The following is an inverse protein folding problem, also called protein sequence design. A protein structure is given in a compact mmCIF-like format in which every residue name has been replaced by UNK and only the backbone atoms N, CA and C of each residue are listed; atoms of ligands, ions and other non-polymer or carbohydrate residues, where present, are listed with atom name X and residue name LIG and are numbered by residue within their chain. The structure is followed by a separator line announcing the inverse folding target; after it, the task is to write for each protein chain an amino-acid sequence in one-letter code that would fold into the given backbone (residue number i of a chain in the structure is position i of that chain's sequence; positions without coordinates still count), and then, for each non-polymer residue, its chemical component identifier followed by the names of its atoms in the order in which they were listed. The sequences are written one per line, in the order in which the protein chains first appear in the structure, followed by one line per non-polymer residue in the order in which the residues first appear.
data_IF_755354417476
#
_entry.id   IF_755354417476
#
_cell.length_a   1.000
_cell.length_b   1.000
_cell.length_c   1.000
_cell.angle_alpha   90.00
_cell.angle_beta   90.00
_cell.angle_gamma   90.00
#
_symmetry.space_group_name_H-M   'P 1'
#
loop_
_entity.id
_entity.type
_entity.pdbx_description
1 polymer ?
#
# COMPACT_ATOMS: atom_id res chain seq x y z
N UNK A 1 -27.42 -7.47 -13.46
CA UNK A 1 -25.66 -6.62 -12.83
C UNK A 1 -24.71 -7.43 -12.94
N UNK A 2 -23.68 -6.51 -14.13
CA UNK A 2 -23.30 -5.33 -14.35
C UNK A 2 -21.75 -5.60 -13.73
N UNK A 3 -20.40 -4.91 -14.76
CA UNK A 3 -18.94 -5.52 -14.96
C UNK A 3 -18.75 -5.29 -13.47
N UNK A 4 -18.36 -6.47 -12.39
CA UNK A 4 -18.15 -5.65 -11.06
C UNK A 4 -17.57 -7.30 -10.65
N UNK A 5 -16.74 -7.43 -9.93
CA UNK A 5 -15.73 -8.85 -9.70
C UNK A 5 -16.39 -9.18 -7.86
N UNK A 6 -17.04 -10.22 -7.56
CA UNK A 6 -16.66 -10.89 -6.29
C UNK A 6 -16.06 -11.81 -5.66
N UNK A 7 -16.00 -12.24 -4.38
CA UNK A 7 -15.41 -13.47 -4.17
C UNK A 7 -15.08 -14.64 -4.63
N UNK A 8 -14.38 -15.65 -4.95
CA UNK A 8 -14.82 -16.43 -5.72
C UNK A 8 -15.66 -17.69 -4.61
N UNK A 9 -16.77 -17.97 -5.41
CA UNK A 9 -17.80 -18.67 -4.71
C UNK A 9 -18.59 -18.08 -4.27
N UNK A 10 -18.82 -16.94 -4.14
CA UNK A 10 -19.13 -15.59 -3.51
C UNK A 10 -20.53 -15.00 -4.26
N UNK A 11 -20.92 -15.35 -5.32
CA UNK A 11 -22.03 -14.81 -6.33
C UNK A 11 -23.10 -13.73 -6.22
N UNK A 12 -23.81 -14.70 -4.97
CA UNK A 12 -24.85 -14.52 -4.48
C UNK A 12 -25.06 -13.81 -3.08
N UNK A 13 -23.66 -13.89 -2.53
CA UNK A 13 -23.72 -13.34 -0.67
C UNK A 13 -22.28 -12.41 -0.72
N UNK A 14 -21.89 -12.26 -1.59
CA UNK A 14 -20.59 -11.42 -1.71
C UNK A 14 -20.26 -10.28 -0.74
N UNK A 15 -21.66 -9.88 -0.41
CA UNK A 15 -22.07 -8.43 0.72
C UNK A 15 -21.77 -8.73 2.25
N UNK A 16 -21.61 -10.32 2.64
CA UNK A 16 -20.99 -10.98 3.77
C UNK A 16 -19.83 -11.90 3.78
N UNK A 17 -19.16 -11.61 2.39
CA UNK A 17 -17.89 -12.35 2.39
C UNK A 17 -16.58 -11.33 1.79
N UNK A 18 -16.98 -10.39 1.56
CA UNK A 18 -15.88 -8.92 0.97
C UNK A 18 -14.68 -9.20 1.33
N UNK A 19 -14.26 -9.27 2.61
CA UNK A 19 -13.08 -9.82 3.39
C UNK A 19 -12.22 -11.06 2.57
N UNK A 20 -12.41 -11.71 1.94
CA UNK A 20 -12.30 -12.85 0.87
C UNK A 20 -11.82 -11.90 -0.71
N UNK A 21 -12.43 -11.32 -0.91
CA UNK A 21 -11.48 -10.43 -2.44
C UNK A 21 -10.15 -10.41 -2.20
N UNK A 22 -9.50 -10.96 -3.07
CA UNK A 22 -8.55 -10.43 -3.17
C UNK A 22 -7.45 -11.57 -2.26
N UNK A 23 -7.78 -12.49 -1.74
CA UNK A 23 -6.84 -13.26 -0.57
C UNK A 23 -6.04 -14.03 -1.68
N UNK A 24 -5.02 -14.19 -1.91
CA UNK A 24 -4.04 -15.00 -1.92
C UNK A 24 -4.05 -16.72 -1.65
N UNK A 25 -4.57 -17.61 -2.55
CA UNK A 25 -4.71 -19.25 -2.78
C UNK A 25 -3.15 -19.55 -2.84
N UNK A 26 -2.59 -19.10 -4.05
CA UNK A 26 -1.28 -18.98 -4.44
C UNK A 26 -0.57 -18.05 -4.82
N UNK A 27 0.88 -18.57 -4.66
CA UNK A 27 1.90 -17.28 -4.68
C UNK A 27 2.64 -17.91 -6.38
N UNK A 28 2.19 -19.00 -7.00
CA UNK A 28 3.06 -18.94 -8.06
C UNK A 28 4.23 -18.70 -8.38
N UNK A 29 4.99 -18.91 -7.58
CA UNK A 29 6.49 -18.58 -7.43
C UNK A 29 6.86 -16.63 -7.20
N UNK A 30 5.76 -16.43 -6.81
CA UNK A 30 6.13 -14.74 -6.69
C UNK A 30 7.00 -14.27 -5.43
N UNK A 31 7.75 -13.35 -5.30
CA UNK A 31 8.78 -12.98 -4.26
C UNK A 31 9.65 -14.38 -4.45
N UNK A 32 10.23 -15.20 -5.09
CA UNK A 32 11.21 -16.40 -5.18
C UNK A 32 12.28 -15.28 -5.75
N UNK A 33 13.53 -15.53 -5.13
CA UNK A 33 14.77 -14.82 -5.41
C UNK A 33 16.17 -15.70 -5.27
N UNK A 34 17.02 -15.57 -6.06
CA UNK A 34 18.06 -16.55 -5.78
C UNK A 34 19.14 -15.66 -5.95
N UNK A 35 20.03 -16.22 -5.94
CA UNK A 35 21.99 -14.91 -6.81
C UNK A 35 22.64 -16.11 -7.52
N UNK A 36 22.83 -15.42 -8.79
CA UNK A 36 23.56 -16.34 -9.70
C UNK A 36 24.96 -16.30 -10.39
N UNK A 37 26.24 -16.42 -10.08
CA UNK A 37 27.15 -16.00 -10.56
C UNK A 37 27.27 -15.97 -12.12
N UNK A 38 27.24 -15.03 -12.95
CA UNK A 38 27.40 -15.17 -14.60
C UNK A 38 28.78 -15.70 -14.59
N UNK A 39 28.77 -16.94 -15.51
CA UNK A 39 29.87 -17.08 -16.23
C UNK A 39 30.32 -16.56 -17.04
N UNK A 40 29.55 -16.30 -18.29
CA UNK A 40 29.92 -15.40 -19.69
C UNK A 40 28.10 -15.17 -20.44
N UNK A 41 28.88 -13.65 -21.05
CA UNK A 41 27.78 -12.82 -21.79
C UNK A 41 28.00 -13.23 -23.32
N UNK A 42 26.39 -13.95 -23.79
CA UNK A 42 26.04 -14.30 -25.05
C UNK A 42 25.62 -13.05 -25.82
N UNK A 43 26.38 -11.78 -26.77
CA UNK A 43 25.77 -10.84 -27.03
C UNK A 43 25.24 -10.07 -25.96
N UNK A 44 24.31 -8.87 -26.26
CA UNK A 44 23.49 -8.57 -25.18
C UNK A 44 22.55 -9.06 -24.54
N UNK A 45 21.99 -9.88 -25.13
CA UNK A 45 20.63 -10.77 -24.15
C UNK A 45 20.28 -12.19 -23.59
N UNK A 46 21.93 -12.88 -23.59
CA UNK A 46 21.96 -13.81 -22.81
C UNK A 46 22.99 -14.35 -22.07
N UNK A 47 22.74 -14.31 -20.90
CA UNK A 47 23.52 -14.62 -19.96
C UNK A 47 24.34 -16.07 -19.58
N UNK A 48 24.82 -16.52 -19.40
CA UNK A 48 25.07 -18.14 -19.21
C UNK A 48 25.62 -18.36 -17.50
N UNK A 49 25.22 -19.01 -16.74
CA UNK A 49 25.61 -18.81 -15.49
C UNK A 49 26.63 -20.23 -15.12
N UNK A 50 27.31 -19.54 -13.78
CA UNK A 50 27.54 -20.71 -13.40
C UNK A 50 27.25 -22.00 -13.09
N UNK A 51 26.14 -22.10 -12.33
CA UNK A 51 25.23 -23.02 -12.36
C UNK A 51 24.14 -22.64 -12.45
N UNK A 52 23.14 -23.69 -12.62
CA UNK A 52 21.89 -23.80 -12.73
C UNK A 52 20.26 -22.67 -11.94
N UNK A 53 19.87 -22.59 -12.63
CA UNK A 53 18.89 -21.45 -11.34
C UNK A 53 18.40 -22.89 -10.63
N UNK A 54 18.28 -22.50 -9.46
CA UNK A 54 16.67 -23.16 -8.89
C UNK A 54 15.60 -23.56 -8.68
N UNK A 55 15.11 -21.97 -8.67
CA UNK A 55 13.81 -22.02 -8.88
C UNK A 55 13.48 -21.67 -10.37
N UNK A 56 12.24 -22.29 -11.00
CA UNK A 56 11.50 -21.70 -12.16
C UNK A 56 10.75 -20.29 -11.88
N UNK A 57 11.20 -19.38 -13.22
CA UNK A 57 10.95 -18.35 -13.23
C UNK A 57 9.92 -18.12 -14.97
N UNK A 58 9.09 -17.57 -14.62
CA UNK A 58 8.04 -17.78 -15.47
C UNK A 58 8.52 -15.91 -16.24
N UNK A 59 8.26 -15.54 -17.10
CA UNK A 59 8.41 -14.20 -17.68
C UNK A 59 6.73 -13.52 -17.43
N UNK A 60 5.80 -14.60 -17.62
CA UNK A 60 4.52 -14.26 -17.33
C UNK A 60 4.50 -14.34 -16.52
N UNK A 61 4.83 -14.15 -14.94
CA UNK A 61 4.95 -13.75 -13.65
C UNK A 61 5.69 -12.74 -13.53
N UNK A 62 6.03 -11.49 -13.97
CA UNK A 62 6.88 -10.51 -14.31
C UNK A 62 8.50 -10.63 -13.59
N UNK A 63 8.97 -11.17 -14.12
CA UNK A 63 10.61 -11.69 -13.44
C UNK A 63 11.67 -10.30 -13.75
N UNK A 64 12.64 -10.09 -13.06
CA UNK A 64 13.67 -9.49 -12.67
C UNK A 64 15.25 -9.76 -12.66
N UNK A 65 15.92 -9.43 -13.48
CA UNK A 65 17.54 -9.93 -13.39
C UNK A 65 18.10 -8.47 -12.80
N UNK A 66 18.63 -8.71 -11.68
CA UNK A 66 18.97 -7.56 -11.03
C UNK A 66 20.75 -7.63 -11.05
N UNK A 67 21.18 -7.05 -11.48
CA UNK A 67 22.95 -7.04 -11.56
C UNK A 67 23.35 -6.36 -9.91
N UNK A 68 24.02 -7.24 -9.58
CA UNK A 68 24.36 -6.57 -8.01
C UNK A 68 25.76 -6.63 -8.11
N UNK A 69 26.40 -5.37 -7.49
CA UNK A 69 27.87 -4.56 -7.52
C UNK A 69 28.37 -5.98 -6.56
N UNK A 70 29.59 -6.17 -6.37
CA UNK A 70 30.13 -7.17 -5.50
C UNK A 70 31.82 -5.87 -5.12
N UNK A 71 31.52 -5.51 -4.16
CA UNK A 71 33.24 -4.94 -3.25
C UNK A 71 33.47 -5.48 -2.60
N UNK A 72 34.62 -5.08 -2.06
CA UNK A 72 36.07 -5.71 -1.24
C UNK A 72 35.75 -4.98 -0.11
N UNK A 73 35.22 -3.52 -0.08
CA UNK A 73 34.69 -2.46 1.25
C UNK A 73 34.00 -1.64 0.45
N UNK A 74 32.88 -1.23 1.18
CA UNK A 74 31.90 -0.24 0.47
C UNK A 74 31.43 0.47 2.29
N UNK A 75 32.00 1.63 2.07
CA UNK A 75 31.59 3.15 2.76
C UNK A 75 31.02 3.83 2.36
N UNK A 76 29.26 3.70 2.81
CA UNK A 76 28.54 4.98 2.75
C UNK A 76 29.04 6.03 3.93
N UNK A 77 29.44 7.37 3.12
CA UNK A 77 29.54 8.49 3.90
C UNK A 77 28.62 9.00 4.28
N UNK A 78 29.02 10.10 5.44
CA UNK A 78 27.51 10.77 5.85
C UNK A 78 27.12 11.28 5.14
N UNK A 79 25.41 11.02 5.65
CA UNK A 79 24.67 11.92 4.37
C UNK A 79 24.41 11.18 2.93
N UNK A 80 24.93 10.06 3.08
CA UNK A 80 25.12 9.68 1.40
C UNK A 80 23.75 8.03 1.66
N UNK A 81 23.40 8.42 0.53
CA UNK A 81 22.47 6.73 0.38
C UNK A 81 22.67 6.35 -0.96
N UNK A 82 22.62 4.90 -0.37
CA UNK A 82 22.72 3.89 -1.96
C UNK A 82 20.59 3.93 -2.18
N UNK A 83 20.68 3.96 -3.07
CA UNK A 83 19.13 4.43 -3.32
C UNK A 83 18.79 3.92 -4.97
N UNK A 84 17.55 2.90 -4.80
CA UNK A 84 16.79 1.80 -6.39
C UNK A 84 16.32 3.22 -7.33
N UNK A 85 16.10 2.72 -8.52
CA UNK A 85 14.87 3.75 -9.35
C UNK A 85 13.22 2.94 -8.49
N UNK A 86 12.33 3.66 -8.39
CA UNK A 86 11.33 3.15 -8.09
C UNK A 86 10.96 2.27 -9.09
N UNK A 87 10.01 0.91 -8.72
CA UNK A 87 8.74 0.38 -9.13
C UNK A 87 8.38 1.15 -10.07
N UNK A 88 8.60 0.61 -11.62
CA UNK A 88 7.77 1.23 -12.67
C UNK A 88 6.49 -0.03 -13.43
N UNK A 89 6.79 -0.93 -12.67
CA UNK A 89 5.78 -2.30 -13.42
C UNK A 89 6.49 -3.08 -13.80
N UNK A 90 7.81 -2.66 -14.17
CA UNK A 90 8.95 -3.72 -15.41
C UNK A 90 10.29 -3.77 -14.38
N UNK A 91 10.82 -2.89 -13.92
CA UNK A 91 11.90 -2.43 -13.47
C UNK A 91 11.82 -1.88 -12.09
N UNK A 92 13.24 -2.03 -11.22
CA UNK A 92 12.97 -1.38 -10.44
C UNK A 92 13.08 -1.81 -9.15
N UNK A 93 12.84 -1.38 -8.03
CA UNK A 93 12.34 -1.24 -6.42
C UNK A 93 13.45 -1.94 -5.67
N UNK A 94 14.31 -2.13 -6.55
CA UNK A 94 15.33 -3.40 -5.58
C UNK A 94 16.73 -2.40 -5.79
N UNK A 95 17.47 -2.27 -4.58
CA UNK A 95 18.87 -1.82 -4.24
C UNK A 95 19.71 -3.20 -3.52
N UNK A 96 21.02 -3.61 -3.97
CA UNK A 96 21.26 -4.88 -3.90
C UNK A 96 23.07 -4.54 -3.40
N UNK A 97 23.77 -5.29 -2.88
CA UNK A 97 25.25 -5.27 -3.00
C UNK A 97 25.29 -6.46 -2.08
N UNK A 98 26.99 -6.95 -2.66
CA UNK A 98 27.13 -7.65 -2.04
C UNK A 98 28.89 -6.96 -1.86
N UNK A 99 29.41 -7.65 -0.40
CA UNK A 99 30.59 -7.06 0.20
C UNK A 99 31.47 -8.38 0.76
N UNK A 100 32.33 -8.30 0.15
CA UNK A 100 33.85 -9.35 0.99
C UNK A 100 34.16 -8.94 1.94
N UNK A 101 34.76 -7.71 2.67
CA UNK A 101 35.40 -7.14 3.85
C UNK A 101 34.28 -6.49 4.45
N UNK A 102 34.54 -5.01 4.42
CA UNK A 102 33.86 -4.42 5.82
C UNK A 102 32.48 -3.59 5.17
N UNK A 103 31.58 -3.40 5.15
CA UNK A 103 29.99 -2.61 4.56
C UNK A 103 30.75 -1.57 5.87
N UNK A 104 30.63 -0.30 5.61
CA UNK A 104 30.43 0.93 6.98
C UNK A 104 29.76 1.83 6.69
N UNK A 105 28.92 2.31 7.43
CA UNK A 105 27.99 2.93 7.28
C UNK A 105 27.32 3.79 8.65
N UNK A 106 28.44 4.99 7.65
CA UNK A 106 28.73 6.07 8.65
C UNK A 106 27.56 6.88 8.61
N UNK A 107 27.03 7.73 10.18
CA UNK A 107 26.05 8.45 10.75
C UNK A 107 25.18 9.23 9.38
N UNK A 108 24.32 8.87 9.34
CA UNK A 108 23.28 9.16 7.96
C UNK A 108 23.33 8.82 6.52
N UNK A 109 24.04 7.92 6.75
CA UNK A 109 24.54 6.97 5.39
C UNK A 109 23.06 5.54 5.55
N UNK A 110 23.10 5.83 4.42
CA UNK A 110 21.77 4.63 4.25
C UNK A 110 22.11 4.07 2.75
N UNK A 111 21.66 2.31 3.07
CA UNK A 111 20.42 1.77 2.03
C UNK A 111 19.38 1.97 1.87
N UNK A 112 19.05 2.66 1.08
CA UNK A 112 17.34 2.79 1.25
C UNK A 112 16.90 2.47 -0.25
N UNK A 113 15.62 1.60 0.14
CA UNK A 113 14.46 0.95 -0.86
C UNK A 113 13.18 1.51 -0.58
N UNK A 114 13.44 2.65 0.26
CA UNK A 114 12.25 3.32 1.14
C UNK A 114 11.05 4.21 0.25
N UNK A 115 9.50 3.42 -0.14
CA UNK A 115 8.91 4.72 -1.41
C UNK A 115 9.36 4.01 -2.16
N UNK A 116 9.97 3.12 -2.98
CA UNK A 116 10.64 2.68 -4.64
C UNK A 116 9.47 0.86 -4.72
N UNK A 117 8.27 0.86 -3.69
CA UNK A 117 8.43 -0.93 -4.45
C UNK A 117 6.82 -0.59 -4.94
N UNK A 118 5.42 -1.39 -4.88
CA UNK A 118 4.34 -1.36 -5.74
C UNK A 118 4.05 0.33 -5.57
N UNK A 119 3.48 0.41 -6.42
CA UNK A 119 2.88 1.39 -7.15
C UNK A 119 1.64 2.08 -5.91
N UNK A 120 0.78 3.20 -5.70
CA UNK A 120 -0.37 3.77 -4.85
C UNK A 120 -1.25 3.81 -6.28
N UNK A 121 -2.18 3.67 -5.78
CA UNK A 121 -3.33 3.86 -7.07
C UNK A 121 -3.39 5.57 -7.25
N UNK A 122 -4.38 5.55 -8.15
CA UNK A 122 -4.37 7.47 -9.16
C UNK A 122 -5.84 7.75 -8.59
N UNK A 123 -5.46 9.11 -8.38
CA UNK A 123 -7.02 9.40 -8.33
C UNK A 123 -7.72 9.70 -9.80
N UNK A 124 -8.94 9.59 -10.17
CA UNK A 124 -9.60 10.24 -11.05
C UNK A 124 -10.64 11.14 -10.35
N UNK A 125 -11.06 11.67 -11.57
CA UNK A 125 -12.08 12.61 -11.47
C UNK A 125 -13.65 12.28 -12.03
N UNK A 126 -14.31 11.16 -12.05
CA UNK A 126 -15.13 10.68 -12.44
C UNK A 126 -16.57 9.89 -11.85
N UNK A 127 -16.17 10.27 -10.64
CA UNK A 127 -17.21 10.09 -9.33
C UNK A 127 -18.55 10.79 -9.52
N UNK A 128 -20.24 10.91 -10.18
CA UNK A 128 -21.07 11.63 -10.28
C UNK A 128 -21.66 11.99 -8.82
N UNK A 129 -20.97 11.89 -7.44
CA UNK A 129 -21.73 12.62 -6.42
C UNK A 129 -22.19 11.28 -5.36
N UNK A 130 -22.54 11.47 -4.60
CA UNK A 130 -23.14 9.98 -3.63
C UNK A 130 -23.97 9.53 -4.58
N UNK A 131 -23.86 8.39 -4.40
CA UNK A 131 -25.12 7.68 -4.43
C UNK A 131 -26.31 7.61 -4.33
N UNK A 132 -27.46 7.83 -4.99
CA UNK A 132 -28.68 8.01 -3.97
C UNK A 132 -29.34 6.88 -3.71
N UNK A 133 -28.97 6.86 -1.89
CA UNK A 133 -28.97 5.28 -1.74
C UNK A 133 -29.30 5.30 -0.34
N UNK A 134 -29.52 4.03 0.25
CA UNK A 134 -29.67 3.53 1.45
C UNK A 134 -28.92 3.87 2.57
N UNK A 135 -28.54 4.25 3.62
CA UNK A 135 -27.65 5.10 4.42
C UNK A 135 -26.79 3.20 4.73
N UNK A 136 -27.27 2.34 4.63
CA UNK A 136 -26.38 1.00 4.59
C UNK A 136 -25.79 0.28 3.40
N UNK A 137 -26.02 1.17 2.10
CA UNK A 137 -25.53 0.70 1.07
C UNK A 137 -23.86 0.86 1.53
N UNK A 138 -23.07 -0.24 0.35
CA UNK A 138 -21.93 -0.96 0.51
C UNK A 138 -21.18 -0.87 -0.77
N UNK A 139 -21.60 0.00 -1.82
CA UNK A 139 -21.39 -0.05 -2.89
C UNK A 139 -20.20 -1.42 -3.14
N UNK A 140 -19.75 -1.42 -4.48
CA UNK A 140 -18.74 -2.54 -4.96
C UNK A 140 -17.67 -2.94 -4.07
N UNK A 141 -17.10 -4.41 -4.26
CA UNK A 141 -15.98 -4.87 -4.15
C UNK A 141 -15.10 -4.29 -4.79
N UNK A 142 -15.44 -4.71 -5.88
CA UNK A 142 -14.26 -4.05 -7.03
C UNK A 142 -15.39 -3.71 -8.80
N UNK A 143 -14.66 -2.79 -8.87
CA UNK A 143 -15.43 -2.65 -10.98
C UNK A 143 -14.37 -2.17 -11.86
N UNK A 144 -14.81 -2.22 -12.46
CA UNK A 144 -14.05 -1.96 -14.05
C UNK A 144 -14.89 -0.18 -13.99
N UNK A 145 -15.95 0.29 -13.47
CA UNK A 145 -16.30 1.76 -13.83
C UNK A 145 -15.80 2.71 -12.74
N UNK A 146 -14.88 3.39 -13.40
CA UNK A 146 -14.46 4.67 -12.51
C UNK A 146 -15.69 5.36 -11.27
N UNK A 147 -16.11 5.41 -11.93
CA UNK A 147 -17.83 6.56 -11.37
C UNK A 147 -18.25 5.64 -10.21
N UNK A 148 -17.92 4.48 -9.72
CA UNK A 148 -17.79 4.07 -8.26
C UNK A 148 -16.62 3.65 -7.19
N UNK A 149 -15.76 4.55 -7.45
CA UNK A 149 -14.51 4.76 -6.44
C UNK A 149 -13.47 4.39 -7.07
N UNK A 150 -12.38 4.93 -5.89
CA UNK A 150 -10.97 5.20 -6.85
C UNK A 150 -10.23 4.17 -7.28
N UNK A 151 -9.13 3.91 -7.56
CA UNK A 151 -7.69 3.11 -8.21
C UNK A 151 -7.65 2.52 -6.74
N UNK A 152 -7.14 0.84 -6.60
CA UNK A 152 -6.88 0.46 -6.02
C UNK A 152 -5.33 0.49 -6.31
N UNK A 153 -4.19 -0.13 -4.89
CA UNK A 153 -3.16 0.21 -5.05
C UNK A 153 -2.06 -1.03 -5.97
N UNK A 154 -1.34 -1.21 -6.00
CA UNK A 154 -0.53 -1.96 -6.99
C UNK A 154 -0.20 -3.04 -5.89
N UNK A 155 0.13 -4.31 -6.38
CA UNK A 155 0.38 -5.71 -5.65
C UNK A 155 1.02 -7.03 -6.29
N UNK A 156 1.14 -8.09 -5.73
CA UNK A 156 1.69 -9.05 -6.09
C UNK A 156 0.90 -9.94 -7.21
N UNK A 157 -0.80 -8.97 -6.80
CA UNK A 157 -1.46 -9.32 -8.09
C UNK A 157 -1.41 -8.90 -9.35
N UNK A 158 -0.60 -7.80 -9.65
CA UNK A 158 -0.44 -6.75 -10.57
C UNK A 158 -0.70 -5.36 -10.50
N UNK A 159 -1.27 -5.11 -11.40
CA UNK A 159 -1.70 -3.39 -11.18
C UNK A 159 -2.74 -2.82 -12.52
N UNK A 160 -3.08 -2.08 -13.34
CA UNK A 160 -3.99 -2.04 -14.09
C UNK A 160 -4.19 -2.80 -15.37
N UNK A 161 -3.44 -3.24 -15.98
CA UNK A 161 -3.23 -4.61 -17.03
C UNK A 161 -4.39 -5.80 -16.71
N UNK A 162 -3.72 -5.98 -15.31
CA UNK A 162 -4.18 -7.44 -14.12
C UNK A 162 -5.57 -6.96 -13.92
N UNK A 163 -5.89 -6.01 -13.56
CA UNK A 163 -7.27 -5.66 -12.58
C UNK A 163 -8.33 -5.23 -13.26
N UNK A 164 -7.57 -4.68 -14.85
CA UNK A 164 -9.07 -4.84 -16.29
C UNK A 164 -9.60 -5.51 -16.19
N UNK A 165 -8.48 -7.09 -16.83
CA UNK A 165 -8.70 -8.42 -17.18
C UNK A 165 -9.76 -8.80 -16.44
N UNK A 166 -9.97 -8.42 -15.10
CA UNK A 166 -10.38 -8.95 -14.08
C UNK A 166 -12.12 -7.95 -13.52
N UNK A 167 -12.33 -6.69 -14.38
CA UNK A 167 -13.09 -5.95 -13.71
C UNK A 167 -13.10 -5.22 -12.59
N UNK A 168 -11.48 -5.07 -11.52
CA UNK A 168 -11.53 -4.95 -10.65
C UNK A 168 -10.76 -3.64 -10.42
N UNK A 169 -10.58 -2.92 -11.22
CA UNK A 169 -9.21 -1.37 -10.98
C UNK A 169 -9.90 -0.49 -9.93
N UNK A 170 -11.64 -0.59 -9.70
CA UNK A 170 -12.00 0.52 -8.58
C UNK A 170 -12.25 0.20 -7.41
N UNK A 171 -12.94 0.42 -6.79
CA UNK A 171 -13.74 0.51 -4.95
C UNK A 171 -13.03 0.03 -4.20
N UNK A 172 -13.56 -0.79 -3.03
CA UNK A 172 -13.11 -0.60 -1.79
C UNK A 172 -11.86 -2.47 -1.78
N UNK A 173 -11.96 -3.33 -2.29
CA UNK A 173 -11.48 -4.27 -2.04
C UNK A 173 -9.96 -4.42 -2.15
N UNK A 174 -8.95 -5.14 -1.06
CA UNK A 174 -7.75 -5.07 -1.50
C UNK A 174 -7.40 -6.13 -1.79
N UNK A 175 -6.65 -6.01 -3.21
CA UNK A 175 -6.06 -7.00 -4.39
C UNK A 175 -4.64 -7.70 -3.82
N UNK A 176 -5.07 -8.43 -3.09
CA UNK A 176 -3.61 -9.42 -2.42
C UNK A 176 -2.93 -7.81 -1.40
N UNK A 177 -1.81 -7.85 -1.31
CA UNK A 177 -1.20 -7.01 -0.36
C UNK A 177 -1.58 -5.63 -0.64
N UNK A 178 -1.93 -5.10 -2.12
CA UNK A 178 -2.43 -3.97 -2.07
C UNK A 178 -3.46 -3.04 -1.67
N UNK A 179 -3.61 -1.64 -1.11
CA UNK A 179 -4.92 -1.40 -0.80
C UNK A 179 -5.88 -1.15 -1.71
N UNK A 180 -7.04 -1.63 -0.84
CA UNK A 180 -8.41 -1.08 -2.17
C UNK A 180 -8.57 0.30 -2.14
N UNK A 181 -8.68 0.59 -2.87
CA UNK A 181 -9.32 2.54 -3.48
C UNK A 181 -10.77 2.59 -2.39
N UNK A 182 -10.53 3.86 -2.34
CA UNK A 182 -11.71 4.75 -1.78
C UNK A 182 -13.33 4.36 -2.60
N UNK A 183 -14.33 3.97 -1.95
CA UNK A 183 -15.71 3.64 -2.51
C UNK A 183 -16.31 4.79 -3.12
N UNK A 184 -16.96 4.62 -3.84
CA UNK A 184 -18.13 6.01 -3.78
C UNK A 184 -18.90 6.27 -2.10
N UNK A 185 -19.05 7.34 -1.72
CA UNK A 185 -18.51 8.99 -2.74
C UNK A 185 -17.45 9.31 -1.29
N UNK A 186 -16.47 9.91 -1.67
CA UNK A 186 -15.46 10.46 -1.46
C UNK A 186 -14.62 9.65 0.14
N UNK A 187 -15.17 8.59 -0.27
CA UNK A 187 -14.29 7.51 1.09
C UNK A 187 -12.50 7.64 0.49
N UNK A 188 -11.83 7.24 2.02
CA UNK A 188 -10.33 7.11 1.85
C UNK A 188 -9.91 5.89 1.41
N UNK A 189 -8.76 5.82 0.51
CA UNK A 189 -7.95 4.48 0.39
C UNK A 189 -7.52 4.01 1.14
N UNK A 190 -7.63 2.46 0.95
CA UNK A 190 -7.22 1.18 2.31
C UNK A 190 -5.25 1.44 1.92
N UNK A 191 -4.55 0.86 3.18
CA UNK A 191 -3.25 1.54 3.03
C UNK A 191 -2.73 -0.33 2.31
N UNK A 192 -2.00 -0.30 1.77
CA UNK A 192 -1.20 -1.28 1.66
C UNK A 192 -0.44 -2.58 2.32
N UNK A 193 0.16 -3.64 2.28
CA UNK A 193 0.70 -3.96 3.06
C UNK A 193 2.10 -5.29 2.46
N UNK A 194 2.72 -6.00 3.29
CA UNK A 194 3.75 -6.70 3.06
C UNK A 194 3.59 -8.04 3.78
N UNK A 195 4.39 -9.15 4.64
CA UNK A 195 4.30 -9.90 5.21
C UNK A 195 3.65 -9.80 6.34
N UNK A 196 2.57 -10.40 6.83
CA UNK A 196 1.88 -9.80 8.11
C UNK A 196 1.54 -11.34 8.47
N UNK A 197 1.26 -11.33 9.95
CA UNK A 197 0.53 -12.82 10.77
C UNK A 197 -0.83 -13.14 10.08
N UNK A 198 -0.63 -14.03 9.34
CA UNK A 198 -1.91 -14.93 8.05
C UNK A 198 -2.69 -15.78 9.00
N UNK A 199 -2.27 -16.06 10.35
CA UNK A 199 -2.57 -16.93 11.46
C UNK A 199 -3.93 -16.36 12.07
N UNK A 200 -4.00 -15.05 11.84
CA UNK A 200 -5.85 -13.64 12.02
C UNK A 200 -6.10 -13.79 11.33
N UNK A 201 -7.54 -13.87 11.40
CA UNK A 201 -8.53 -13.38 10.73
C UNK A 201 -8.40 -12.44 10.09
N UNK A 202 -8.04 -11.90 9.07
CA UNK A 202 -8.07 -10.37 7.84
C UNK A 202 -9.29 -10.28 7.87
N UNK A 203 -9.73 -8.59 8.08
CA UNK A 203 -11.15 -8.32 8.00
C UNK A 203 -11.15 -6.75 7.07
N UNK A 204 -9.63 -6.97 6.86
CA UNK A 204 -9.39 -5.25 5.99
C UNK A 204 -9.26 -4.07 6.56
N UNK A 205 -9.71 -3.88 7.75
CA UNK A 205 -9.98 -3.01 8.93
C UNK A 205 -8.90 -2.15 9.47
N UNK A 206 -7.15 -3.49 9.66
CA UNK A 206 -6.37 -2.59 10.66
C UNK A 206 -6.51 -3.33 11.63
N UNK A 207 -5.86 -2.57 12.76
CA UNK A 207 -5.52 -2.33 14.27
C UNK A 207 -6.10 -1.24 14.45
N UNK A 208 -7.33 -0.47 14.85
CA UNK A 208 -8.06 0.56 15.55
C UNK A 208 -6.75 1.40 16.46
N UNK A 209 -6.74 2.49 16.50
CA UNK A 209 -5.91 3.06 17.77
C UNK A 209 -6.80 3.58 19.15
N UNK A 210 -6.32 3.00 20.08
CA UNK A 210 -7.23 2.40 21.53
C UNK A 210 -7.70 4.04 21.75
N UNK A 211 -6.80 4.70 21.38
CA UNK A 211 -7.37 6.46 21.63
C UNK A 211 -8.87 6.71 21.35
N UNK A 212 -9.21 6.19 20.25
CA UNK A 212 -10.78 6.71 19.80
C UNK A 212 -11.87 5.54 19.71
N UNK A 213 -11.63 4.76 21.01
CA UNK A 213 -12.34 3.12 21.17
C UNK A 213 -13.87 3.66 21.26
N UNK A 214 -13.89 5.27 21.89
CA UNK A 214 -15.64 5.45 21.53
C UNK A 214 -16.10 5.48 20.46
N UNK A 215 -15.01 6.23 19.15
CA UNK A 215 -15.95 5.95 18.19
C UNK A 215 -15.65 4.93 17.28
N UNK A 216 -15.28 4.18 17.38
CA UNK A 216 -14.77 2.86 17.10
C UNK A 216 -16.29 1.68 17.25
N UNK A 217 -16.56 1.86 18.39
CA UNK A 217 -17.26 0.97 18.93
C UNK A 217 -19.00 1.73 18.79
N UNK A 218 -19.20 2.63 17.83
CA UNK A 218 -20.35 3.30 17.17
C UNK A 218 -20.27 2.89 15.95
N UNK A 219 -19.40 2.26 15.39
CA UNK A 219 -19.42 1.58 13.91
C UNK A 219 -19.93 0.13 14.36
N UNK A 220 -19.69 -0.93 14.93
CA UNK A 220 -19.92 -2.02 15.95
C UNK A 220 -19.24 -2.34 16.93
N UNK A 221 -19.66 -2.76 17.80
CA UNK A 221 -19.92 -3.17 19.15
C UNK A 221 -18.03 -3.67 19.35
N UNK A 222 -17.01 -3.39 20.09
CA UNK A 222 -15.85 -4.05 20.37
C UNK A 222 -14.88 -3.60 19.31
N UNK A 223 -15.41 -3.03 17.93
CA UNK A 223 -14.41 -2.56 17.05
C UNK A 223 -13.24 -2.33 17.30
N UNK A 224 -13.49 -1.28 18.37
CA UNK A 224 -11.92 -0.44 19.39
C UNK A 224 -10.35 -0.98 19.73
N UNK A 225 -11.39 -2.61 20.15
CA UNK A 225 -10.50 -3.98 20.00
C UNK A 225 -10.35 -4.42 19.38
N UNK A 226 -10.45 -4.22 18.27
CA UNK A 226 -10.61 -5.76 16.86
C UNK A 226 -8.97 -5.50 16.52
N UNK A 227 -8.82 -6.50 15.51
CA UNK A 227 -7.55 -6.84 15.57
C UNK A 227 -7.80 -7.68 13.54
N UNK A 228 -7.39 -6.62 12.81
CA UNK A 228 -7.02 -7.30 11.42
C UNK A 228 -5.59 -7.20 11.01
N UNK A 229 -4.77 -8.27 10.43
CA UNK A 229 -3.52 -8.32 10.22
C UNK A 229 -3.71 -7.48 8.40
N UNK A 230 -2.81 -6.85 8.07
CA UNK A 230 -2.11 -6.10 6.51
C UNK A 230 -2.26 -5.05 6.85
N UNK A 231 -3.13 -4.36 6.26
CA UNK A 231 -2.85 -2.83 6.16
C UNK A 231 -4.08 -2.28 6.53
N UNK A 232 -3.89 -0.79 6.72
CA UNK A 232 -5.15 -0.13 7.62
C UNK A 232 -6.41 0.17 6.28
N UNK A 233 -7.08 0.72 7.04
CA UNK A 233 -8.82 0.91 6.55
C UNK A 233 -8.52 2.50 5.75
N UNK A 234 -9.14 2.57 4.95
CA UNK A 234 -9.52 4.49 4.58
C UNK A 234 -10.43 5.05 5.41
N UNK A 235 -10.37 5.71 5.77
CA UNK A 235 -11.72 6.69 6.28
C UNK A 235 -13.25 6.37 5.74
N UNK A 236 -13.74 7.36 6.28
CA UNK A 236 -15.42 6.98 5.78
C UNK A 236 -15.92 8.00 4.80
N UNK A 237 -16.77 7.59 3.87
CA UNK A 237 -17.51 8.41 2.71
C UNK A 237 -17.99 9.94 3.11
N UNK A 238 -18.31 10.94 2.70
CA UNK A 238 -17.98 12.04 2.46
C UNK A 238 -19.57 12.26 3.41
N UNK A 239 -19.32 13.63 4.37
CA UNK A 239 -20.28 13.94 5.19
C UNK A 239 -20.65 15.69 5.17
N UNK A 240 -22.21 16.13 4.75
CA UNK A 240 -22.45 17.82 4.71
C UNK A 240 -23.12 18.43 5.97
N UNK A 241 -23.26 17.62 6.82
CA UNK A 241 -23.86 18.20 8.21
C UNK A 241 -23.12 17.46 9.00
N UNK A 242 -22.19 18.80 10.01
CA UNK A 242 -21.37 17.86 11.14
C UNK A 242 -22.07 17.74 12.17
N UNK A 243 -21.92 16.39 13.03
CA UNK A 243 -22.26 15.70 13.89
C UNK A 243 -21.54 15.43 14.84
N UNK A 244 -21.34 14.82 16.55
CA UNK A 244 -20.19 14.50 17.11
C UNK A 244 -20.11 12.91 16.94
N UNK A 245 -19.14 13.05 16.21
CA UNK A 245 -18.47 11.32 16.26
C UNK A 245 -18.38 10.65 17.00
N UNK A 246 -18.35 11.26 18.36
CA UNK A 246 -18.03 10.06 20.01
C UNK A 246 -19.81 10.14 20.09
N UNK A 247 -20.57 10.50 19.52
CA UNK A 247 -21.92 9.69 19.79
C UNK A 247 -23.06 9.77 18.92
N UNK A 248 -22.24 10.17 17.70
CA UNK A 248 -23.56 9.44 16.85
C UNK A 248 -22.64 8.72 14.91
N UNK A 249 -22.28 7.42 15.28
CA UNK A 249 -21.41 6.31 14.01
C UNK A 249 -21.97 7.04 12.81
N UNK A 250 -21.29 6.23 12.12
CA UNK A 250 -20.88 5.96 10.64
C UNK A 250 -22.21 5.36 10.10
N UNK A 251 -22.55 5.64 9.18
CA UNK A 251 -24.01 5.05 8.21
C UNK A 251 -25.34 5.77 9.34
N UNK A 252 -24.91 6.94 9.24
CA UNK A 252 -26.60 8.00 9.93
C UNK A 252 -26.96 8.89 9.49
N UNK A 253 -28.45 8.95 8.75
CA UNK A 253 -29.10 9.98 8.27
C UNK A 253 -28.50 11.31 8.35
N UNK A 254 -28.49 11.41 10.02
CA UNK A 254 -27.84 12.92 10.46
C UNK A 254 -26.73 13.60 9.89
N UNK A 255 -25.25 12.51 9.13
CA UNK A 255 -24.59 13.17 8.76
C UNK A 255 -24.51 13.91 7.39
N UNK A 256 -25.96 13.83 6.23
CA UNK A 256 -26.38 14.37 5.14
C UNK A 256 -25.23 13.79 4.21
N UNK A 257 -25.39 14.28 3.01
CA UNK A 257 -24.30 13.83 1.98
C UNK A 257 -24.34 11.83 1.88
N UNK A 258 -23.27 11.69 1.75
CA UNK A 258 -23.27 10.23 1.64
C UNK A 258 -22.98 9.58 3.11
N UNK A 259 -23.83 9.81 4.10
CA UNK A 259 -24.21 9.35 5.52
C UNK A 259 -22.91 8.82 5.88
N UNK A 260 -21.49 9.63 6.09
CA UNK A 260 -20.51 8.77 6.58
C UNK A 260 -20.37 7.73 6.71
N UNK A 261 -20.31 6.83 5.31
CA UNK A 261 -20.38 5.51 5.05
C UNK A 261 -19.41 4.85 5.88
N UNK A 262 -19.18 4.06 6.23
CA UNK A 262 -18.13 2.60 6.80
C UNK A 262 -17.27 2.13 5.46
N UNK A 263 -17.14 2.36 4.13
CA UNK A 263 -16.93 1.99 3.41
C UNK A 263 -15.74 2.86 2.33
N UNK A 264 -15.07 2.94 3.46
CA UNK A 264 -13.44 3.01 2.84
C UNK A 264 -12.69 1.79 2.15
N UNK A 265 -11.77 1.85 1.61
CA UNK A 265 -10.88 0.92 1.30
C UNK A 265 -10.07 0.49 1.81
N UNK A 266 -10.45 -1.20 1.93
CA UNK A 266 -9.78 -2.17 2.68
C UNK A 266 -8.02 -2.13 2.44
N UNK A 267 -7.65 -2.46 3.76
CA UNK A 267 -5.79 -2.55 3.83
C UNK A 267 -5.52 -3.79 3.28
N UNK A 268 -4.66 -3.72 2.88
CA UNK A 268 -3.83 -5.09 1.84
C UNK A 268 -3.86 -6.33 2.82
N UNK A 269 -4.08 -7.46 1.94
CA UNK A 269 -3.97 -8.72 2.92
C UNK A 269 -2.39 -8.62 3.40
N UNK A 270 -2.27 -9.58 4.47
CA UNK A 270 -1.02 -9.64 4.71
C UNK A 270 -0.68 -11.32 3.47
N UNK A 271 0.76 -11.01 3.32
CA UNK A 271 1.24 -11.93 2.71
C UNK A 271 2.21 -12.81 3.86
N UNK A 272 2.17 -14.20 3.40
CA UNK A 272 2.38 -15.35 4.58
C UNK A 272 4.08 -14.76 4.51
N UNK A 273 4.28 -15.43 5.52
CA UNK A 273 6.33 -15.55 5.55
C UNK A 273 6.73 -16.64 5.15
N UNK A 274 7.70 -16.46 4.39
CA UNK A 274 8.51 -17.80 3.99
C UNK A 274 10.21 -16.88 3.39
N UNK A 275 10.96 -17.91 4.52
CA UNK A 275 12.16 -17.36 4.10
C UNK A 275 12.78 -17.48 2.58
N UNK A 276 12.20 -18.31 1.81
CA UNK A 276 12.35 -18.36 0.28
C UNK A 276 11.85 -16.97 -0.48
N UNK A 277 11.41 -16.41 0.26
CA UNK A 277 10.83 -15.11 -0.65
C UNK A 277 10.94 -14.03 -0.13
N UNK A 278 10.95 -12.94 -1.08
CA UNK A 278 11.00 -11.62 -0.70
C UNK A 278 10.12 -10.57 -1.02
N UNK A 279 9.56 -9.40 -0.88
CA UNK A 279 8.10 -8.84 -1.51
C UNK A 279 8.40 -6.99 -1.50
N UNK A 280 8.21 -6.85 -2.68
CA UNK A 280 7.94 -5.08 -2.43
C UNK A 280 6.43 -5.00 -1.35
N UNK A 281 6.70 -4.26 -0.48
CA UNK A 281 5.53 -3.70 -0.15
C UNK A 281 4.30 -2.91 -1.23
N UNK A 282 2.89 -3.36 -0.39
CA UNK A 282 1.35 -2.93 -1.59
C UNK A 282 1.74 -1.75 -1.60
N UNK A 283 1.07 -1.17 -2.93
CA UNK A 283 0.74 0.15 -2.82
C UNK A 283 -0.63 0.14 -2.09
N UNK A 284 -0.25 1.84 -1.48
CA UNK A 284 -2.04 2.33 -0.94
C UNK A 284 -2.88 2.61 -2.20
N UNK A 285 -4.20 2.82 -1.68
CA UNK A 285 -5.18 2.62 -2.77
C UNK A 285 -5.58 4.36 -3.03
N UNK A 286 -6.07 4.87 -3.80
CA UNK A 286 -6.06 6.35 -4.21
C UNK A 286 -7.44 6.62 -3.05
N UNK A 287 -8.06 7.69 -2.30
CA UNK A 287 -8.93 8.41 -2.08
C UNK A 287 -10.01 8.67 -3.32
N UNK A 288 -11.32 8.21 -3.13
CA UNK A 288 -12.23 9.03 -4.05
C UNK A 288 -12.45 10.85 -4.24
N UNK A 289 -12.97 10.67 -5.52
CA UNK A 289 -13.07 12.31 -5.55
C UNK A 289 -14.23 12.73 -6.36
N UNK A 290 -14.71 13.82 -6.56
CA UNK A 290 -15.02 14.48 -7.73
C UNK A 290 -15.25 15.97 -7.71
N UNK A 291 -13.82 16.39 -6.71
CA UNK A 291 -13.64 18.28 -6.98
C UNK A 291 -12.22 18.20 -7.40
N UNK A 292 -11.34 17.12 -7.40
CA UNK A 292 -10.03 17.20 -7.91
C UNK A 292 -9.35 17.39 -6.82
N UNK A 293 -9.42 16.63 -5.58
CA UNK A 293 -8.88 17.31 -4.18
C UNK A 293 -8.54 15.64 -3.84
N UNK A 294 -8.55 14.86 -4.36
CA UNK A 294 -8.93 13.25 -3.71
C UNK A 294 -6.96 12.87 -3.84
N UNK A 295 -6.81 12.13 -2.36
CA UNK A 295 -5.31 12.14 -2.59
C UNK A 295 -4.78 10.41 -3.06
N UNK A 296 -4.06 10.52 -3.57
CA UNK A 296 -3.15 9.26 -4.27
C UNK A 296 -2.88 8.20 -3.34
N UNK A 297 -2.96 7.26 -3.95
CA UNK A 297 -2.33 6.14 -2.50
C UNK A 297 -0.60 6.14 -2.65
N UNK A 298 0.03 5.52 -1.47
CA UNK A 298 1.23 6.05 -1.23
C UNK A 298 2.00 4.73 -1.99
N UNK A 299 3.11 4.84 -2.09
CA UNK A 299 3.89 3.68 -2.88
C UNK A 299 4.71 2.71 -1.42
N UNK A 300 4.32 1.37 -1.96
CA UNK A 300 5.25 0.97 -1.42
C UNK A 300 6.67 0.75 -1.00
N UNK A 301 7.47 0.18 -0.15
CA UNK A 301 8.34 -0.17 0.39
C UNK A 301 9.21 -0.79 -0.59
N UNK A 302 10.23 -0.81 -1.22
CA UNK A 302 11.10 -1.50 -2.01
C UNK A 302 11.68 -2.85 -1.61
N UNK A 303 12.67 -3.62 -2.09
CA UNK A 303 13.93 -4.42 -1.19
C UNK A 303 15.31 -3.82 -0.90
N UNK A 304 15.92 -3.51 0.10
CA UNK A 304 16.58 -3.55 0.49
C UNK A 304 17.77 -4.88 0.61
N UNK A 305 18.67 -5.38 -0.73
CA UNK A 305 19.73 -6.65 -0.51
C UNK A 305 20.34 -6.33 0.12
N UNK A 306 21.39 -6.94 1.50
CA UNK A 306 22.54 -6.77 1.63
C UNK A 306 23.05 -7.87 1.88
N UNK A 307 24.35 -8.18 1.23
CA UNK A 307 24.91 -9.45 1.67
C UNK A 307 26.59 -9.01 2.05
N UNK A 308 26.68 -9.48 3.03
CA UNK A 308 28.18 -9.09 3.54
C UNK A 308 28.68 -10.42 4.24
N UNK A 309 30.38 -10.64 3.63
CA UNK A 309 30.84 -11.99 4.09
C UNK A 309 31.48 -11.70 5.48
N UNK A 310 32.33 -10.00 5.34
CA UNK A 310 32.55 -9.62 6.37
C UNK A 310 32.17 -8.98 7.53
N UNK A 311 32.46 -7.89 8.26
CA UNK A 311 31.79 -7.10 8.85
C UNK A 311 30.76 -5.78 8.51
N UNK A 312 30.11 -5.79 9.15
CA UNK A 312 29.34 -4.17 9.42
C UNK A 312 29.54 -3.35 10.71
N UNK A 313 29.69 -1.87 9.96
CA UNK A 313 30.14 -1.02 11.20
C UNK A 313 29.65 -0.04 11.28
N UNK A 314 29.64 1.02 12.03
CA UNK A 314 28.65 2.35 11.75
C UNK A 314 27.24 2.38 12.35
N UNK A 315 27.24 3.66 12.32
CA UNK A 315 25.56 3.63 12.89
C UNK A 315 24.89 4.75 12.02
N UNK A 316 25.04 4.13 10.44
CA UNK A 316 23.89 4.54 9.30
C UNK A 316 22.77 3.04 9.38
N UNK A 317 21.87 3.36 8.46
CA UNK A 317 20.19 2.80 8.54
C UNK A 317 20.09 1.90 7.09
N UNK A 318 19.66 0.51 7.14
CA UNK A 318 18.86 0.29 6.27
C UNK A 318 17.72 0.29 6.07
N UNK A 319 17.15 0.40 4.98
CA UNK A 319 15.18 0.55 5.69
C UNK A 319 15.03 0.31 3.70
N UNK A 320 13.42 0.21 4.09
CA UNK A 320 12.64 -0.21 2.87
C UNK A 320 11.06 0.19 3.33
N UNK A 321 11.49 1.31 3.98
CA UNK A 321 9.93 2.15 4.45
C UNK A 321 8.92 2.06 3.44
N UNK A 322 7.53 1.79 3.50
CA UNK A 322 6.34 2.32 2.82
C UNK A 322 6.35 4.02 2.26
N UNK A 323 5.57 4.57 1.30
CA UNK A 323 5.72 5.68 1.79
C UNK A 323 4.00 6.69 2.30
N UNK A 324 3.87 7.50 2.49
CA UNK A 324 2.78 8.12 3.38
C UNK A 324 1.19 8.23 2.22
N UNK A 325 0.24 7.63 2.86
CA UNK A 325 -0.43 8.18 1.56
C UNK A 325 -0.63 10.34 1.41
N UNK A 326 -1.35 10.31 0.24
CA UNK A 326 -1.34 11.90 0.33
C UNK A 326 -2.79 12.11 0.08
N UNK A 327 -2.60 13.40 1.37
CA UNK A 327 -3.91 14.16 1.86
C UNK A 327 -4.98 14.57 1.01
N UNK A 328 -5.88 14.77 1.51
CA UNK A 328 -7.32 15.69 0.88
C UNK A 328 -6.44 16.74 0.62
N UNK A 329 -7.05 17.57 -0.53
CA UNK A 329 -6.49 18.70 -1.03
C UNK A 329 -4.46 18.91 -1.23
N UNK A 330 -4.27 18.39 -2.09
CA UNK A 330 -2.81 17.94 -2.37
C UNK A 330 -2.22 19.05 -2.55
N UNK A 331 -2.63 19.84 -3.03
CA UNK A 331 -2.30 21.71 -3.49
C UNK A 331 -2.45 22.40 -2.38
N UNK A 332 -2.66 22.25 -1.07
CA UNK A 332 -2.86 23.25 -0.02
C UNK A 332 -3.56 24.31 0.26
N UNK A 333 -4.86 24.26 -1.22
CA UNK A 333 -5.69 25.19 -1.09
C UNK A 333 -6.11 25.64 -0.30
N UNK A 334 -6.49 27.16 0.31
CA UNK A 334 -6.86 27.75 1.12
C UNK A 334 -8.04 28.66 0.85
N UNK A 335 -9.10 28.36 1.85
CA UNK A 335 -10.90 29.22 1.72
C UNK A 335 -10.58 30.44 1.57
N UNK A 336 -10.89 31.45 0.79
CA UNK A 336 -11.25 32.61 1.02
C UNK A 336 -12.24 32.69 2.34
N UNK A 337 -11.51 33.39 3.36
CA UNK A 337 -12.37 33.65 4.88
C UNK A 337 -14.20 34.60 4.43
N UNK A 338 -14.29 35.10 3.52
CA UNK A 338 -15.41 35.99 3.40
C UNK A 338 -16.31 34.88 1.93
N UNK A 339 -16.18 33.66 2.30
CA UNK A 339 -16.66 33.10 0.87
C UNK A 339 -17.67 31.65 1.65
N UNK A 340 -18.16 31.36 0.81
CA UNK A 340 -18.97 29.78 0.69
C UNK A 340 -17.83 28.15 0.17
N UNK A 341 -16.64 28.79 -0.06
CA UNK A 341 -16.05 27.83 -0.77
C UNK A 341 -14.93 26.42 0.46
N UNK A 342 -15.45 25.62 -0.05
CA UNK A 342 -14.48 24.45 1.02
C UNK A 342 -13.13 23.78 -0.06
N UNK A 343 -12.55 23.43 0.72
CA UNK A 343 -11.03 22.71 0.07
C UNK A 343 -10.97 21.73 1.35
N UNK A 344 -10.64 20.45 0.55
CA UNK A 344 -10.18 18.45 1.45
C UNK A 344 -11.61 17.83 1.58
N UNK A 345 -12.34 18.15 0.89
CA UNK A 345 -13.52 17.45 1.22
C UNK A 345 -13.96 15.69 0.47
N UNK A 346 -12.68 15.91 -0.50
CA UNK A 346 -12.85 14.32 -0.92
C UNK A 346 -11.76 13.60 -0.27
N UNK A 347 -11.71 11.97 -0.82
CA UNK A 347 -10.99 11.05 -0.33
C UNK A 347 -9.57 11.67 0.16
N UNK A 348 -9.24 10.96 1.26
CA UNK A 348 -7.50 11.00 1.21
C UNK A 348 -7.30 9.14 0.29
N UNK A 349 -5.56 9.33 0.21
CA UNK A 349 -5.02 8.27 -0.20
C UNK A 349 -4.50 7.28 0.78
N UNK A 350 -4.13 6.23 0.80
CA UNK A 350 -4.10 5.02 1.53
C UNK A 350 -2.28 4.92 1.51
N UNK A 351 -1.86 4.60 2.59
CA UNK A 351 -0.56 4.51 2.77
C UNK A 351 0.10 3.26 2.18
N UNK A 352 1.72 3.36 1.36
CA UNK A 352 2.08 2.09 0.74
C UNK A 352 2.46 1.26 2.35
N UNK A 353 2.65 -0.07 2.05
CA UNK A 353 3.15 -1.46 3.07
C UNK A 353 5.10 -0.72 3.07
N UNK A 354 5.24 -1.41 4.15
CA UNK A 354 6.89 -1.59 4.33
C UNK A 354 7.55 -2.41 3.32
N UNK A 355 8.36 -2.42 2.66
CA UNK A 355 9.21 -3.52 2.15
C UNK A 355 10.07 -4.45 2.99
N UNK A 356 11.03 -4.94 1.63
CA UNK A 356 11.77 -6.03 2.82
C UNK A 356 13.30 -5.68 2.78
N UNK A 357 13.61 -5.50 4.00
CA UNK A 357 14.97 -5.53 4.08
C UNK A 357 15.68 -6.85 4.26
N UNK A 358 16.74 -7.78 3.78
CA UNK A 358 17.21 -8.71 3.62
C UNK A 358 18.82 -8.69 3.93
N UNK A 359 19.04 -8.99 5.28
CA UNK A 359 20.48 -9.07 5.67
C UNK A 359 21.18 -10.69 5.97
N UNK A 360 22.14 -10.70 4.61
CA UNK A 360 22.94 -11.56 5.00
C UNK A 360 24.45 -11.64 5.57
N UNK A 361 24.36 -12.04 6.98
CA UNK A 361 26.13 -11.79 6.96
C UNK A 361 26.14 -12.57 8.32
N UNK A 362 27.32 -13.52 8.55
CA UNK A 362 27.92 -14.61 9.28
C UNK A 362 27.97 -13.99 10.97
N UNK A 363 28.35 -12.44 10.79
CA UNK A 363 28.69 -11.62 12.18
C UNK A 363 27.65 -11.08 12.23
N UNK A 364 26.85 -10.52 13.60
CA UNK A 364 26.13 -10.04 14.39
C UNK A 364 26.14 -8.38 14.09
N UNK A 365 24.87 -8.17 13.07
CA UNK A 365 24.53 -6.77 12.48
C UNK A 365 24.52 -5.33 14.25
N UNK A 366 25.97 -4.63 14.56
CA UNK A 366 25.82 -3.99 15.33
C UNK A 366 24.54 -2.82 15.86
N UNK A 367 24.05 -2.77 17.16
CA UNK A 367 23.12 -2.15 17.63
C UNK A 367 23.06 -0.67 17.17
N UNK A 368 24.20 0.06 16.51
CA UNK A 368 24.37 1.18 16.00
C UNK A 368 23.66 1.65 14.48
N UNK A 369 23.48 0.49 14.22
CA UNK A 369 23.21 0.34 12.62
C UNK A 369 21.14 0.05 12.73
N UNK A 370 20.51 1.20 12.01
CA UNK A 370 19.08 0.78 12.34
C UNK A 370 18.61 0.36 10.99
N UNK A 371 17.74 -0.27 11.32
CA UNK A 371 16.59 -1.31 10.07
C UNK A 371 15.49 -1.02 10.29
N UNK A 372 14.99 -0.63 9.21
CA UNK A 372 13.52 -0.48 8.81
C UNK A 372 12.71 -0.59 8.06
N UNK A 373 11.31 -1.09 7.95
CA UNK A 373 10.15 -1.81 6.88
C UNK A 373 9.13 -1.67 7.39
N UNK A 374 8.76 -0.01 7.81
CA UNK A 374 7.69 0.12 8.67
C UNK A 374 6.78 1.10 6.98
N UNK A 375 5.23 0.72 7.03
CA UNK A 375 4.27 1.63 6.50
C UNK A 375 4.71 2.87 6.74
N UNK A 376 3.99 3.04 5.93
CA UNK A 376 3.58 5.00 5.77
C UNK A 376 2.61 5.33 6.69
N UNK A 377 1.89 6.87 6.62
CA UNK A 377 0.86 7.01 7.31
C UNK A 377 -0.10 6.93 6.00
N UNK A 378 -1.51 7.02 6.51
CA UNK A 378 -2.75 7.29 5.47
C UNK A 378 -2.81 9.06 5.27
N UNK A 379 -3.05 9.38 4.46
CA UNK A 379 -3.48 10.77 4.02
C UNK A 379 -4.66 11.25 5.23
N UNK A 380 -4.41 12.64 5.30
CA UNK A 380 -5.20 13.23 5.98
C UNK A 380 -6.65 14.01 5.64
N UNK A 381 -7.98 14.18 5.61
CA UNK A 381 -8.80 15.04 5.12
C UNK A 381 -8.22 16.59 5.85
N UNK A 382 -8.03 17.36 4.92
CA UNK A 382 -7.39 18.78 5.34
C UNK A 382 -8.20 19.74 5.21
N UNK A 383 -9.17 19.99 5.91
CA UNK A 383 -10.30 20.87 5.67
C UNK A 383 -9.85 21.79 5.58
N UNK A 384 -10.27 22.93 4.78
CA UNK A 384 -10.06 24.59 4.56
C UNK A 384 -10.94 25.04 3.89
N UNK A 385 -12.26 25.78 5.10
CA UNK A 385 -13.50 26.30 4.95
C UNK A 385 -14.29 27.65 5.01
N UNK A 386 -14.54 28.34 4.31
CA UNK A 386 -15.00 29.84 4.34
C UNK A 386 -15.84 30.18 4.96
N UNK A 387 -15.95 31.11 6.33
CA UNK A 387 -16.86 31.53 7.00
C UNK A 387 -18.57 30.85 6.49
N UNK A 388 -18.84 31.24 5.55
CA UNK A 388 -19.93 31.32 4.57
C UNK A 388 -20.57 29.74 4.30
N UNK A 389 -19.68 29.11 4.28
CA UNK A 389 -19.83 27.60 3.36
C UNK A 389 -20.63 27.23 4.33
N UNK A 390 -21.94 26.21 3.78
CA UNK A 390 -22.94 25.57 4.38
C UNK A 390 -22.23 24.26 5.28
#
# INVERSE_FOLDING_TARGET
WGPYTTPIGHLNDWNQHIQLWGEILNYNNAGKFELAEVRSLAGANSISLMCPLVNNYSISGRVQVVRVPRFVNLTLNSNTSAVPTPWNGTVGGVVAVEVDGTLTLNANGSISASGSGFRGGVTEDQTLGSPPGNVNDIGFCASHVPTQGAEKGESIAGFYTEYDAIYSRYCKSAPANGGGGGNNHNAGGGGGCNVGNTALTYTGKGVPNPTYNVNWNLEAAGMGGSVSPGGGRGGYSGATVNQNENTVGPNNTSWGGDYRRKEGGLGGHPLAQDNTRIFAGGGGGAGDQNNGQGGGGGRGGGIAFVKVYGSIVGSGTIEANGANGINANPNGQTAVQASTQKFGIDGAGGAGGGGTVYVSNSNPIPNTVSISAKGGDGGNQVLSIGLFAP
#
